data_IF_182124967884
#
_entry.id   IF_182124967884
#
_cell.length_a   1.000
_cell.length_b   1.000
_cell.length_c   1.000
_cell.angle_alpha   90.00
_cell.angle_beta   90.00
_cell.angle_gamma   90.00
#
_symmetry.space_group_name_H-M   'P 1'
#
loop_
_entity.id
_entity.type
_entity.pdbx_description
1 polymer ?
#
# COMPACT_ATOMS: atom_id res chain seq x y z
N UNK A 1 30.85 2.94 -5.35
CA UNK A 1 29.63 3.83 -4.93
C UNK A 1 29.58 3.77 -4.14
N UNK A 2 29.98 4.88 -2.95
CA UNK A 2 29.72 5.05 -1.42
C UNK A 2 28.54 5.53 -1.45
N UNK A 3 27.22 4.73 -0.66
CA UNK A 3 26.43 4.71 0.10
C UNK A 3 26.78 5.66 1.44
N UNK A 4 26.32 6.99 1.88
CA UNK A 4 26.33 7.26 3.27
C UNK A 4 25.11 7.19 3.52
N UNK A 5 25.52 6.97 4.78
CA UNK A 5 24.17 7.45 5.75
C UNK A 5 23.98 8.62 6.09
N UNK A 6 23.46 9.60 6.56
CA UNK A 6 23.07 10.51 7.00
C UNK A 6 22.73 10.28 8.81
N UNK A 7 23.75 10.93 9.36
CA UNK A 7 22.78 10.84 10.83
C UNK A 7 21.72 11.51 10.98
N UNK A 8 20.64 11.47 11.94
CA UNK A 8 19.41 11.78 12.50
C UNK A 8 19.67 13.48 12.96
N UNK A 9 19.20 14.20 12.44
CA UNK A 9 19.09 15.75 12.10
C UNK A 9 18.10 15.93 13.41
N UNK A 10 19.09 16.65 14.86
CA UNK A 10 18.90 17.43 15.72
C UNK A 10 18.28 18.26 15.69
N UNK A 11 17.07 18.89 16.10
CA UNK A 11 16.58 20.27 15.74
C UNK A 11 16.85 21.35 16.78
N UNK A 12 17.70 21.66 17.15
CA UNK A 12 18.11 22.60 18.23
C UNK A 12 19.28 23.45 17.55
N UNK A 13 19.40 23.97 16.40
CA UNK A 13 20.41 24.78 16.92
C UNK A 13 20.02 26.51 15.83
N UNK A 14 18.93 27.40 16.30
CA UNK A 14 18.87 28.52 15.78
C UNK A 14 20.13 29.83 15.87
N UNK A 15 21.13 29.56 15.01
CA UNK A 15 22.26 31.07 15.04
C UNK A 15 21.77 32.41 14.81
N UNK A 16 21.37 33.15 15.31
CA UNK A 16 21.46 35.07 14.59
C UNK A 16 22.52 35.20 13.98
N UNK A 17 22.03 35.55 12.74
CA UNK A 17 23.43 36.67 11.77
C UNK A 17 22.83 37.83 11.65
N UNK A 18 23.84 39.04 12.06
CA UNK A 18 23.29 40.58 12.00
C UNK A 18 23.57 40.48 10.88
N UNK A 19 22.81 41.43 10.11
CA UNK A 19 22.95 41.80 8.46
C UNK A 19 23.12 43.25 9.07
N UNK A 20 24.40 44.01 7.90
CA UNK A 20 24.89 45.12 7.77
C UNK A 20 24.84 45.06 6.38
N UNK A 21 25.00 46.42 6.00
CA UNK A 21 24.28 47.04 4.63
C UNK A 21 25.46 47.25 3.36
N UNK A 22 24.96 47.33 2.57
CA UNK A 22 25.32 47.80 1.24
C UNK A 22 25.78 47.15 0.15
N UNK A 23 25.43 46.96 -1.14
CA UNK A 23 26.11 47.39 -2.23
C UNK A 23 24.68 46.91 -3.28
N UNK A 24 24.40 47.38 -4.22
CA UNK A 24 24.08 47.40 -5.56
C UNK A 24 24.93 46.49 -6.47
N UNK A 25 24.28 45.65 -6.79
CA UNK A 25 24.41 45.58 -8.74
C UNK A 25 23.99 44.27 -8.96
N UNK A 26 23.84 44.74 -10.72
CA UNK A 26 22.69 44.28 -11.73
C UNK A 26 22.09 42.83 -11.69
N UNK A 27 20.83 42.76 -11.52
CA UNK A 27 20.25 41.44 -11.90
C UNK A 27 20.27 40.90 -13.50
N UNK A 28 21.32 39.86 -13.30
CA UNK A 28 20.93 39.26 -14.12
C UNK A 28 20.55 37.98 -13.63
N UNK A 29 19.10 37.97 -13.84
CA UNK A 29 18.02 36.72 -13.37
C UNK A 29 18.59 35.34 -14.66
N UNK A 30 19.57 34.86 -13.50
CA UNK A 30 20.26 33.03 -13.88
C UNK A 30 18.65 32.71 -13.03
N UNK A 31 17.60 32.24 -13.61
CA UNK A 31 16.34 31.37 -13.04
C UNK A 31 16.47 29.99 -13.55
N UNK A 32 17.44 29.92 -12.56
CA UNK A 32 17.79 28.19 -11.94
C UNK A 32 16.69 27.58 -12.32
N UNK A 33 15.85 27.04 -12.87
CA UNK A 33 14.81 26.09 -12.79
C UNK A 33 15.32 25.05 -11.62
N UNK A 34 15.01 25.83 -10.19
CA UNK A 34 14.89 24.71 -9.37
C UNK A 34 13.94 23.60 -9.73
N UNK A 35 14.77 22.66 -9.89
CA UNK A 35 14.32 21.11 -10.01
C UNK A 35 13.43 20.81 -8.42
N UNK A 36 11.92 21.29 -8.33
CA UNK A 36 11.45 21.05 -7.52
C UNK A 36 10.71 19.86 -7.19
N UNK A 37 11.70 18.65 -6.55
CA UNK A 37 11.18 17.36 -6.08
C UNK A 37 10.15 17.28 -5.43
N UNK A 38 9.20 16.53 -5.52
CA UNK A 38 8.00 16.52 -4.84
C UNK A 38 8.23 15.98 -3.75
N UNK A 39 7.25 16.17 -2.70
CA UNK A 39 7.31 16.07 -1.28
C UNK A 39 6.71 14.70 -1.10
N UNK A 40 7.52 13.90 -1.13
CA UNK A 40 6.78 12.08 -0.21
C UNK A 40 6.64 12.11 0.82
N UNK A 41 5.35 12.05 0.92
CA UNK A 41 4.27 11.73 1.71
C UNK A 41 3.93 10.50 2.00
N UNK A 42 4.23 9.85 2.50
CA UNK A 42 4.69 8.56 2.82
C UNK A 42 4.04 8.20 4.48
N UNK A 43 3.45 6.80 3.83
CA UNK A 43 3.38 5.81 5.62
C UNK A 43 4.52 6.08 6.48
N UNK A 44 4.32 6.16 8.10
CA UNK A 44 5.50 5.95 8.75
C UNK A 44 6.45 4.65 8.91
N UNK A 45 7.44 4.81 9.29
CA UNK A 45 8.37 3.56 9.65
C UNK A 45 7.78 2.68 10.86
N UNK A 46 7.20 1.58 10.21
CA UNK A 46 6.41 0.72 10.49
C UNK A 46 7.00 -0.96 10.57
N UNK A 47 8.12 -1.16 10.96
CA UNK A 47 9.23 -2.34 10.53
C UNK A 47 8.31 -3.76 11.25
N UNK A 48 7.13 -4.11 11.36
CA UNK A 48 7.16 -5.20 11.44
C UNK A 48 6.51 -6.09 10.61
N UNK A 49 5.65 -7.42 10.44
CA UNK A 49 5.07 -8.04 9.44
C UNK A 49 4.35 -7.37 8.95
N UNK A 50 3.65 -7.33 7.64
CA UNK A 50 2.32 -6.41 7.43
C UNK A 50 2.72 -5.03 7.55
N UNK A 51 3.89 -4.71 7.76
CA UNK A 51 4.10 -3.18 8.28
C UNK A 51 5.02 -2.71 6.72
N UNK A 52 5.31 -1.70 7.13
CA UNK A 52 6.40 -0.96 5.61
C UNK A 52 7.55 0.04 6.08
N UNK A 53 9.18 -0.56 5.74
CA UNK A 53 9.88 0.24 5.94
C UNK A 53 9.87 1.56 5.10
N UNK A 54 10.15 2.69 6.09
CA UNK A 54 10.42 3.85 5.14
C UNK A 54 11.66 4.76 5.29
N UNK A 55 12.77 4.59 4.30
CA UNK A 55 14.22 4.79 4.45
C UNK A 55 14.40 5.90 3.55
N UNK A 56 14.92 6.87 4.31
CA UNK A 56 15.78 7.92 2.67
C UNK A 56 17.36 7.33 2.34
N UNK A 57 17.55 7.22 1.33
CA UNK A 57 18.96 6.52 0.78
C UNK A 57 19.51 7.99 -0.18
N UNK A 58 20.65 7.93 0.36
CA UNK A 58 21.64 8.64 -0.13
C UNK A 58 22.33 8.14 -1.56
N UNK A 59 21.70 8.40 -2.78
CA UNK A 59 22.24 7.74 -3.86
C UNK A 59 22.65 8.49 -4.89
N UNK A 60 23.99 8.58 -5.06
CA UNK A 60 24.78 9.22 -6.54
C UNK A 60 24.25 9.11 -7.43
N UNK A 61 23.30 8.95 -8.07
CA UNK A 61 22.88 8.42 -9.46
C UNK A 61 21.57 9.92 -10.49
N UNK A 62 22.52 9.68 -12.06
CA UNK A 62 21.19 10.73 -12.52
C UNK A 62 20.04 10.01 -13.18
N UNK A 63 19.79 8.81 -12.89
CA UNK A 63 18.75 8.05 -12.90
C UNK A 63 18.25 7.11 -12.02
N UNK A 64 16.78 6.98 -12.20
CA UNK A 64 15.66 6.59 -10.74
C UNK A 64 17.16 4.90 -10.48
N UNK A 65 17.20 4.75 -9.74
CA UNK A 65 18.16 3.63 -9.27
C UNK A 65 16.90 2.59 -8.85
N UNK A 66 18.00 1.55 -9.25
CA UNK A 66 16.84 0.03 -9.33
C UNK A 66 17.47 -0.86 -8.01
N UNK A 67 16.15 -0.57 -7.17
CA UNK A 67 16.25 -1.15 -5.91
C UNK A 67 15.39 -1.80 -5.37
N UNK A 68 15.92 -2.83 -4.78
CA UNK A 68 15.18 -4.27 -4.63
C UNK A 68 15.11 -4.49 -3.00
N UNK A 69 14.17 -5.34 -2.34
CA UNK A 69 14.06 -5.84 -1.10
C UNK A 69 13.69 -7.11 -1.20
N UNK A 70 13.61 -8.41 -0.96
CA UNK A 70 12.88 -9.64 -0.95
C UNK A 70 12.82 -9.97 -2.42
N UNK A 71 13.68 -9.54 -3.30
CA UNK A 71 13.64 -9.66 -4.74
C UNK A 71 12.82 -9.06 -5.59
N UNK A 72 12.15 -8.01 -4.95
CA UNK A 72 11.02 -7.42 -5.53
C UNK A 72 11.56 -5.36 -5.62
N UNK A 73 10.98 -4.82 -6.46
CA UNK A 73 11.10 -3.49 -6.66
C UNK A 73 10.70 -2.58 -5.61
N UNK A 74 11.27 -1.91 -4.94
CA UNK A 74 10.38 -0.74 -3.83
C UNK A 74 10.07 0.10 -4.89
N UNK A 75 8.74 0.89 -3.66
CA UNK A 75 8.38 2.26 -3.89
C UNK A 75 9.15 3.80 -3.69
N UNK A 76 10.02 4.39 -4.73
CA UNK A 76 10.38 5.08 -4.89
C UNK A 76 10.08 6.65 -5.24
N UNK A 77 10.31 7.45 -4.24
CA UNK A 77 10.34 8.91 -4.42
C UNK A 77 11.10 9.36 -4.48
N UNK A 78 11.88 10.66 -5.73
CA UNK A 78 12.98 11.60 -5.07
C UNK A 78 13.01 12.61 -4.86
N UNK A 79 13.47 12.79 -3.40
CA UNK A 79 13.34 13.67 -2.42
C UNK A 79 14.22 15.35 -2.65
N UNK A 80 15.43 14.66 -3.25
CA UNK A 80 16.34 15.61 -3.69
C UNK A 80 17.19 15.19 -4.84
N UNK A 81 17.96 15.85 -5.72
CA UNK A 81 18.79 15.21 -6.31
C UNK A 81 19.27 13.91 -6.26
N UNK A 82 20.22 13.78 -4.95
CA UNK A 82 20.58 12.83 -4.81
C UNK A 82 19.58 11.62 -3.86
N UNK A 83 18.68 12.45 -3.25
CA UNK A 83 18.16 11.62 -1.96
C UNK A 83 16.77 10.96 -2.57
N UNK A 84 16.39 9.71 -1.88
CA UNK A 84 15.24 9.06 -2.42
C UNK A 84 14.76 8.77 -1.15
N UNK A 85 13.70 8.87 -1.25
CA UNK A 85 12.99 7.70 -0.05
C UNK A 85 12.32 6.36 -0.88
N UNK A 86 12.77 5.43 0.32
CA UNK A 86 12.14 4.00 -0.27
C UNK A 86 11.14 3.85 1.00
N UNK A 87 9.91 3.35 0.35
CA UNK A 87 8.82 2.35 0.95
C UNK A 87 8.77 1.10 0.72
N UNK A 88 9.00 0.22 1.88
CA UNK A 88 9.32 -1.12 0.76
C UNK A 88 8.38 -2.13 2.51
N UNK A 89 7.67 -2.74 1.63
CA UNK A 89 6.69 -3.85 2.10
C UNK A 89 7.70 -5.25 3.25
N UNK A 90 6.96 -5.10 4.05
CA UNK A 90 7.59 -6.63 5.04
C UNK A 90 6.10 -7.75 4.69
N UNK A 91 6.49 -8.52 4.27
CA UNK A 91 5.24 -10.16 4.31
C UNK A 91 4.32 -10.13 5.45
N UNK A 92 3.58 -10.08 5.47
CA UNK A 92 2.56 -10.67 6.89
C UNK A 92 3.20 -12.27 7.29
N UNK A 93 3.57 -12.94 6.51
CA UNK A 93 3.90 -13.91 7.01
C UNK A 93 5.48 -14.41 6.54
N UNK A 94 6.56 -13.73 6.59
CA UNK A 94 7.65 -13.63 6.84
C UNK A 94 8.13 -14.10 8.45
N UNK A 95 9.16 -15.23 8.40
CA UNK A 95 10.17 -15.37 9.43
C UNK A 95 11.61 -15.17 10.11
N UNK A 96 11.40 -14.07 9.12
CA UNK A 96 12.45 -13.35 9.24
C UNK A 96 13.03 -12.65 10.00
N UNK A 97 14.09 -11.91 10.43
CA UNK A 97 14.56 -11.45 12.19
C UNK A 97 14.63 -9.81 11.01
N UNK A 98 14.87 -9.64 9.62
CA UNK A 98 15.73 -8.39 9.08
C UNK A 98 15.01 -8.52 7.45
N UNK A 99 15.15 -7.40 6.89
CA UNK A 99 14.95 -7.22 5.53
C UNK A 99 16.83 -6.63 4.58
N UNK A 100 16.86 -7.32 3.63
CA UNK A 100 18.06 -7.26 3.13
C UNK A 100 17.26 -6.40 2.00
N UNK A 101 18.24 -4.70 2.03
CA UNK A 101 17.84 -3.62 0.92
C UNK A 101 19.37 -3.92 -0.43
N UNK A 102 18.79 -4.02 -1.66
CA UNK A 102 19.97 -4.03 -2.63
C UNK A 102 19.65 -2.82 -3.59
N UNK A 103 21.30 -2.13 -3.43
CA UNK A 103 21.21 -1.37 -4.70
C UNK A 103 21.84 -2.07 -5.81
N UNK A 104 21.20 -2.40 -7.16
CA UNK A 104 21.80 -3.68 -7.88
C UNK A 104 21.86 -4.76 -6.88
N UNK A 105 22.64 -5.30 -7.27
CA UNK A 105 23.60 -6.53 -6.40
C UNK A 105 24.34 -6.39 -5.20
N UNK A 106 24.29 -5.30 -4.87
CA UNK A 106 24.68 -4.85 -4.04
C UNK A 106 24.28 -5.10 -2.50
N UNK A 107 24.55 -5.50 -1.50
CA UNK A 107 24.21 -5.20 -0.10
C UNK A 107 23.79 -3.78 0.35
N UNK A 108 22.83 -2.49 0.53
CA UNK A 108 23.40 -1.83 1.22
C UNK A 108 22.60 -1.12 2.66
N UNK A 109 21.70 -2.52 2.90
CA UNK A 109 21.07 -2.32 4.18
C UNK A 109 20.58 -3.26 4.61
N UNK A 110 20.74 -3.58 5.84
CA UNK A 110 19.55 -4.99 6.55
C UNK A 110 18.66 -3.90 7.62
N UNK A 111 17.73 -4.21 7.80
CA UNK A 111 16.66 -3.40 8.72
C UNK A 111 16.27 -4.46 9.45
N UNK A 112 16.33 -4.20 10.73
CA UNK A 112 15.54 -5.77 11.82
C UNK A 112 13.92 -5.41 11.62
N UNK A 113 13.42 -6.72 11.85
CA UNK A 113 12.03 -6.69 11.94
C UNK A 113 11.28 -6.48 13.43
N UNK A 114 10.28 -5.74 14.08
CA UNK A 114 9.91 -5.89 14.91
C UNK A 114 8.83 -7.23 15.13
N UNK A 115 8.60 -7.33 16.49
CA UNK A 115 7.35 -8.59 16.63
C UNK A 115 6.47 -7.86 16.47
N UNK A 116 5.55 -8.10 16.22
CA UNK A 116 3.83 -7.89 16.18
C UNK A 116 2.96 -8.69 16.50
N UNK A 117 2.22 -8.92 17.76
CA UNK A 117 1.24 -9.88 17.73
C UNK A 117 0.16 -10.10 17.38
N UNK A 118 -0.86 -10.49 16.38
CA UNK A 118 -2.07 -10.49 15.85
C UNK A 118 -2.71 -11.29 16.57
N UNK A 119 -3.96 -10.92 16.87
CA UNK A 119 -5.31 -11.51 17.89
C UNK A 119 -5.83 -12.47 16.55
N UNK A 120 -6.41 -13.20 16.94
CA UNK A 120 -6.90 -14.65 16.70
C UNK A 120 -8.73 -14.49 16.27
N UNK A 121 -9.15 -14.68 15.40
CA UNK A 121 -10.35 -14.70 15.48
C UNK A 121 -10.89 -16.13 14.88
N UNK A 122 -11.79 -16.94 15.57
CA UNK A 122 -12.79 -17.90 15.13
C UNK A 122 -13.79 -17.35 14.22
N UNK A 123 -14.47 -17.90 13.64
CA UNK A 123 -15.84 -17.39 12.53
C UNK A 123 -16.35 -19.12 12.66
N UNK A 124 -17.80 -18.94 12.56
CA UNK A 124 -18.30 -19.70 11.92
C UNK A 124 -18.68 -19.51 10.42
N UNK A 125 -19.06 -20.43 9.78
CA UNK A 125 -19.58 -20.34 8.24
C UNK A 125 -20.75 -21.37 8.14
N UNK A 126 -22.30 -21.15 7.59
CA UNK A 126 -23.00 -22.68 7.66
C UNK A 126 -22.76 -23.11 6.40
N UNK A 127 -22.25 -22.03 5.09
CA UNK A 127 -22.32 -22.66 3.78
C UNK A 127 -20.81 -23.37 3.68
N UNK A 128 -20.89 -24.62 3.58
CA UNK A 128 -19.38 -25.49 3.50
C UNK A 128 -18.89 -25.33 2.30
N UNK A 129 -19.37 -25.05 1.44
CA UNK A 129 -18.71 -24.98 -0.40
C UNK A 129 -18.18 -23.34 -0.39
N UNK A 130 -18.21 -22.63 0.66
CA UNK A 130 -16.89 -21.46 1.13
C UNK A 130 -16.56 -21.61 1.77
N UNK A 131 -16.35 -22.69 2.63
CA UNK A 131 -15.28 -23.51 3.72
C UNK A 131 -14.09 -24.10 2.62
N UNK A 132 -15.04 -25.22 2.24
CA UNK A 132 -14.17 -26.58 1.45
C UNK A 132 -14.93 -26.46 0.11
N UNK A 133 -14.64 -25.39 -0.73
CA UNK A 133 -15.09 -25.88 -2.31
C UNK A 133 -15.22 -26.65 -2.60
N UNK A 134 -16.43 -27.55 -3.82
CA UNK A 134 -16.52 -28.72 -4.47
C UNK A 134 -15.45 -28.51 -5.54
N UNK A 135 -14.86 -29.55 -6.03
CA UNK A 135 -14.37 -29.59 -6.48
C UNK A 135 -14.24 -29.14 -8.39
N UNK A 136 -15.51 -29.00 -8.65
CA UNK A 136 -16.37 -28.24 -10.29
C UNK A 136 -15.72 -26.67 -9.60
N UNK A 137 -15.49 -25.75 -8.40
CA UNK A 137 -15.31 -24.83 -8.34
C UNK A 137 -13.47 -24.82 -8.72
N UNK A 138 -12.83 -25.00 -8.33
CA UNK A 138 -11.30 -25.66 -8.54
C UNK A 138 -10.95 -24.19 -9.92
N UNK A 139 -11.19 -25.27 -10.63
CA UNK A 139 -10.88 -24.07 -11.85
C UNK A 139 -10.99 -22.76 -12.01
N UNK A 140 -12.33 -22.76 -11.49
CA UNK A 140 -12.63 -21.06 -11.74
C UNK A 140 -11.62 -20.33 -10.70
N UNK A 141 -11.44 -21.19 -9.13
CA UNK A 141 -10.53 -20.31 -8.07
C UNK A 141 -9.56 -19.84 -8.46
N UNK A 142 -8.66 -21.16 -9.05
CA UNK A 142 -7.43 -20.77 -9.76
C UNK A 142 -6.90 -19.52 -10.90
N UNK A 143 -8.04 -19.69 -11.79
CA UNK A 143 -7.96 -18.66 -12.77
C UNK A 143 -8.04 -17.29 -12.20
N UNK A 144 -8.67 -17.25 -10.84
CA UNK A 144 -9.67 -15.50 -10.34
C UNK A 144 -8.38 -15.70 -9.70
N UNK A 145 -7.57 -16.54 -9.09
CA UNK A 145 -6.24 -16.40 -8.49
C UNK A 145 -5.14 -15.58 -8.93
N UNK A 146 -4.67 -16.29 -10.45
CA UNK A 146 -3.79 -16.05 -11.47
C UNK A 146 -4.67 -14.58 -12.08
N UNK A 147 -5.58 -14.29 -11.97
CA UNK A 147 -6.28 -12.88 -12.60
C UNK A 147 -5.89 -11.92 -11.55
N UNK A 148 -5.80 -12.05 -10.21
CA UNK A 148 -5.65 -11.61 -9.05
C UNK A 148 -4.29 -11.19 -8.64
N UNK A 149 -3.64 -12.10 -8.92
CA UNK A 149 -2.02 -11.98 -8.90
C UNK A 149 -1.24 -11.25 -9.56
N UNK A 150 -2.08 -11.09 -11.20
CA UNK A 150 -1.56 -10.52 -12.41
C UNK A 150 -1.85 -8.72 -12.44
N UNK A 151 -2.83 -8.68 -11.64
CA UNK A 151 -3.77 -7.30 -10.92
C UNK A 151 -2.81 -6.67 -9.52
N UNK A 152 -2.18 -7.96 -8.81
CA UNK A 152 -0.81 -7.03 -7.38
C UNK A 152 0.18 -6.55 -7.97
N UNK A 153 0.54 -7.23 -8.96
CA UNK A 153 2.15 -7.02 -9.61
C UNK A 153 1.76 -6.19 -10.54
N UNK A 154 1.21 -5.17 -10.58
CA UNK A 154 1.25 -4.31 -12.07
C UNK A 154 2.27 -3.41 -11.32
N UNK A 155 3.34 -3.04 -12.09
CA UNK A 155 4.39 -1.99 -11.95
C UNK A 155 4.08 -0.89 -13.32
N UNK A 156 3.40 0.03 -12.65
CA UNK A 156 3.36 1.70 -13.47
C UNK A 156 4.31 2.37 -13.27
N UNK A 157 5.10 2.88 -14.35
CA UNK A 157 6.11 4.31 -13.95
C UNK A 157 5.25 5.39 -13.09
N UNK A 158 4.08 5.36 -12.82
CA UNK A 158 3.41 6.59 -12.14
C UNK A 158 4.31 6.55 -10.74
N UNK A 159 4.61 7.57 -10.01
CA UNK A 159 4.85 7.65 -8.72
C UNK A 159 4.06 8.44 -8.49
N UNK A 160 3.23 8.50 -6.97
CA UNK A 160 2.26 9.44 -6.40
C UNK A 160 3.44 10.12 -5.56
N UNK A 161 3.18 11.77 -5.39
CA UNK A 161 4.21 12.46 -3.92
C UNK A 161 3.90 11.80 -2.63
N UNK A 162 2.74 11.90 -2.81
CA UNK A 162 1.97 11.18 -1.62
C UNK A 162 0.80 10.17 -1.64
N UNK A 163 1.09 8.99 -0.62
CA UNK A 163 0.23 7.66 -0.34
C UNK A 163 -0.75 8.09 0.68
N UNK A 164 -0.79 8.91 1.15
CA UNK A 164 -1.95 9.29 2.09
C UNK A 164 -3.31 9.10 1.50
N UNK A 165 -3.95 8.39 2.36
CA UNK A 165 -5.55 7.73 1.80
C UNK A 165 -6.69 8.04 2.66
N UNK A 166 -7.92 8.59 2.03
CA UNK A 166 -8.72 8.80 2.70
C UNK A 166 -9.46 7.35 3.26
N UNK A 167 -10.35 7.03 3.87
CA UNK A 167 -11.43 6.66 4.32
C UNK A 167 -12.31 6.27 3.17
N UNK A 168 -12.18 5.11 2.68
CA UNK A 168 -13.06 4.41 1.17
C UNK A 168 -14.81 4.75 1.83
N UNK A 169 -14.30 3.92 2.97
CA UNK A 169 -16.44 4.55 3.57
C UNK A 169 -16.36 4.73 5.36
N UNK A 170 -17.29 5.46 5.12
CA UNK A 170 -17.69 5.33 7.10
C UNK A 170 -18.42 4.27 7.39
N UNK A 171 -17.67 3.60 8.62
CA UNK A 171 -17.67 2.27 8.83
C UNK A 171 -17.14 1.46 10.56
N UNK A 172 -17.72 0.50 10.48
CA UNK A 172 -17.11 0.23 11.88
C UNK A 172 -15.85 -0.54 11.46
N UNK A 173 -14.82 -0.64 12.05
CA UNK A 173 -13.44 -1.66 11.81
C UNK A 173 -14.20 -2.87 12.60
N UNK A 174 -14.39 -3.72 11.89
CA UNK A 174 -15.06 -5.17 11.87
C UNK A 174 -14.26 -6.09 12.46
N UNK A 175 -12.93 -6.20 11.77
CA UNK A 175 -11.68 -6.82 11.34
C UNK A 175 -10.62 -6.28 10.95
N UNK A 176 -9.84 -5.96 11.73
CA UNK A 176 -8.40 -5.37 11.51
C UNK A 176 -7.38 -6.48 10.52
N UNK A 177 -6.58 -5.91 10.11
CA UNK A 177 -5.03 -6.55 9.35
C UNK A 177 -4.76 -7.57 9.94
N UNK A 178 -3.99 -8.50 9.38
CA UNK A 178 -3.20 -9.56 10.49
C UNK A 178 -3.30 -10.36 11.47
N UNK A 179 -5.19 -10.20 11.43
CA UNK A 179 -6.06 -11.61 12.41
C UNK A 179 -5.17 -13.12 11.57
N UNK A 180 -5.40 -13.70 12.29
CA UNK A 180 -5.18 -15.25 12.76
C UNK A 180 -7.44 -15.68 12.54
N UNK A 181 -7.21 -16.44 11.10
CA UNK A 181 -8.44 -17.02 11.35
C UNK A 181 -8.57 -18.32 11.44
N UNK A 182 -9.46 -18.63 12.02
CA UNK A 182 -10.15 -20.04 12.04
C UNK A 182 -11.42 -20.11 11.85
N UNK A 183 -12.07 -20.79 10.46
CA UNK A 183 -13.06 -21.28 9.98
C UNK A 183 -14.07 -22.49 10.09
N UNK A 184 -14.66 -22.54 10.91
CA UNK A 184 -14.67 -23.34 11.52
C UNK A 184 -14.15 -24.34 12.25
N UNK A 185 -12.97 -24.00 13.37
CA UNK A 185 -12.38 -24.57 13.85
C UNK A 185 -10.91 -25.29 13.04
N UNK A 186 -11.36 -24.91 11.49
CA UNK A 186 -10.07 -25.03 10.51
C UNK A 186 -8.95 -23.65 10.79
N UNK A 187 -7.48 -23.53 10.62
CA UNK A 187 -7.40 -22.30 10.30
C UNK A 187 -6.69 -22.03 8.91
N UNK A 188 -6.98 -20.85 8.52
CA UNK A 188 -6.81 -20.01 7.16
C UNK A 188 -6.01 -19.31 7.41
N UNK A 189 -5.67 -18.81 5.83
CA UNK A 189 -4.63 -17.47 5.83
C UNK A 189 -4.98 -16.29 6.78
N UNK A 190 -4.17 -15.69 7.28
CA UNK A 190 -3.81 -14.26 7.80
C UNK A 190 -5.16 -13.41 6.96
N UNK A 191 -5.34 -12.27 7.70
CA UNK A 191 -6.60 -11.56 7.08
C UNK A 191 -5.53 -10.35 6.39
N UNK A 192 -5.70 -10.34 5.70
CA UNK A 192 -4.54 -9.37 4.30
C UNK A 192 -4.95 -7.87 3.93
N UNK A 193 -6.12 -7.90 4.98
CA UNK A 193 -6.83 -6.46 4.64
C UNK A 193 -7.78 -5.83 5.80
N UNK A 194 -8.23 -4.70 5.53
CA UNK A 194 -9.40 -4.21 6.60
C UNK A 194 -10.70 -4.54 6.08
N UNK A 195 -11.15 -5.15 7.17
CA UNK A 195 -13.20 -5.34 7.03
C UNK A 195 -13.86 -4.06 7.70
N UNK A 196 -14.63 -3.42 6.84
CA UNK A 196 -15.27 -2.18 7.46
C UNK A 196 -16.77 -2.61 7.27
N UNK A 197 -17.38 -2.46 8.50
CA UNK A 197 -18.56 -3.02 8.49
C UNK A 197 -19.30 -2.02 8.06
N UNK A 198 -20.55 -2.05 7.18
CA UNK A 198 -21.58 -0.69 6.88
C UNK A 198 -22.75 -1.63 6.16
N UNK A 199 -23.98 -0.89 6.27
CA UNK A 199 -25.50 -0.92 5.88
C UNK A 199 -24.72 -1.38 4.44
N UNK A 200 -25.78 -2.36 3.58
CA UNK A 200 -25.72 -2.51 2.25
C UNK A 200 -25.87 -1.77 1.25
N UNK A 201 -25.25 -1.29 0.34
CA UNK A 201 -25.60 0.40 -0.12
C UNK A 201 -24.40 1.22 -0.06
N UNK A 202 -24.09 0.98 0.89
CA UNK A 202 -23.12 2.20 1.57
C UNK A 202 -21.71 2.59 0.16
N UNK A 203 -22.33 3.83 -0.27
CA UNK A 203 -21.14 4.35 -1.13
C UNK A 203 -19.32 4.11 -0.70
N UNK A 204 -19.13 3.32 -2.07
CA UNK A 204 -17.75 2.96 -1.69
C UNK A 204 -16.40 4.21 -2.09
N UNK A 205 -15.94 4.37 -1.92
CA UNK A 205 -14.92 5.90 -2.40
C UNK A 205 -13.44 5.68 -2.75
N UNK A 206 -12.93 5.68 -3.93
CA UNK A 206 -11.48 5.50 -3.83
C UNK A 206 -10.53 6.46 -2.69
N UNK A 207 -10.02 5.91 -1.82
CA UNK A 207 -9.29 6.37 -0.91
C UNK A 207 -8.14 7.22 -1.53
N UNK A 208 -7.45 7.26 -3.01
CA UNK A 208 -6.79 7.46 -3.63
C UNK A 208 -6.94 7.26 -5.20
N UNK A 209 -6.61 8.35 -6.18
CA UNK A 209 -6.13 8.63 -7.58
C UNK A 209 -5.39 7.54 -8.15
N UNK A 210 -6.32 6.90 -8.96
CA UNK A 210 -5.72 5.61 -9.91
C UNK A 210 -6.16 5.10 -10.65
N UNK A 211 -6.28 3.52 -11.34
CA UNK A 211 -6.55 3.84 -12.51
C UNK A 211 -7.07 1.96 -12.71
N UNK A 212 -8.28 1.73 -12.55
CA UNK A 212 -8.95 0.32 -12.60
C UNK A 212 -8.14 -1.00 -13.64
N UNK A 213 -7.75 -1.98 -12.97
CA UNK A 213 -6.99 -2.36 -13.38
C UNK A 213 -7.33 -3.96 -13.31
N UNK A 214 -8.77 -3.98 -12.71
CA UNK A 214 -9.17 -5.30 -12.77
C UNK A 214 -10.84 -5.49 -12.06
N UNK A 215 -11.76 -6.16 -13.00
CA UNK A 215 -12.99 -5.49 -12.01
C UNK A 215 -13.77 -7.39 -12.65
N UNK A 216 -13.88 -8.13 -11.14
CA UNK A 216 -14.66 -9.24 -11.70
C UNK A 216 -15.68 -9.55 -10.60
N UNK A 217 -16.52 -10.75 -10.78
CA UNK A 217 -17.22 -11.20 -9.55
C UNK A 217 -16.31 -12.79 -9.00
N UNK A 218 -15.79 -12.53 -8.00
CA UNK A 218 -14.56 -13.96 -7.59
C UNK A 218 -15.38 -14.89 -6.44
N UNK A 219 -15.17 -16.22 -6.25
CA UNK A 219 -15.91 -16.99 -5.72
C UNK A 219 -15.59 -16.68 -3.94
N UNK A 220 -14.09 -16.54 -3.93
CA UNK A 220 -14.29 -16.23 -2.66
C UNK A 220 -14.52 -14.15 -2.15
N UNK A 221 -14.20 -13.72 -3.24
CA UNK A 221 -14.02 -11.92 -2.83
C UNK A 221 -15.55 -11.66 -3.31
N UNK A 222 -16.41 -12.09 -4.14
CA UNK A 222 -17.28 -11.47 -4.68
C UNK A 222 -16.96 -10.21 -5.48
N UNK A 223 -18.18 -9.54 -5.81
CA UNK A 223 -17.94 -8.73 -6.86
C UNK A 223 -16.69 -7.59 -5.97
N UNK A 224 -15.48 -7.55 -7.39
CA UNK A 224 -14.24 -6.70 -6.32
C UNK A 224 -13.59 -6.06 -7.31
N UNK A 225 -12.99 -4.66 -6.91
CA UNK A 225 -12.76 -3.61 -7.89
C UNK A 225 -11.23 -3.65 -7.67
N UNK A 226 -10.45 -3.53 -8.51
CA UNK A 226 -8.85 -3.51 -8.37
C UNK A 226 -8.44 -1.91 -8.74
N UNK A 227 -7.54 -1.01 -8.03
CA UNK A 227 -7.22 0.42 -8.38
C UNK A 227 -5.64 0.05 -8.62
N UNK A 228 -5.07 0.28 -9.78
CA UNK A 228 -3.45 0.37 -9.93
C UNK A 228 -3.63 2.21 -9.44
N UNK A 229 -2.74 2.90 -8.61
CA UNK A 229 -2.15 3.71 -8.28
C UNK A 229 -0.96 4.29 -8.55
N UNK A 230 -0.18 3.09 -9.14
CA UNK A 230 1.37 3.41 -9.76
C UNK A 230 2.26 3.36 -8.71
N UNK A 231 3.36 3.13 -9.25
CA UNK A 231 4.79 2.50 -8.22
C UNK A 231 4.78 0.97 -8.09
N UNK A 232 4.27 0.27 -8.07
CA UNK A 232 3.42 -1.08 -7.61
C UNK A 232 2.14 -0.79 -6.19
N UNK A 233 1.76 0.00 -6.08
CA UNK A 233 0.93 0.18 -4.91
C UNK A 233 -0.54 -0.13 -5.71
N UNK A 234 -1.61 -1.06 -5.12
CA UNK A 234 -2.49 -1.53 -5.66
C UNK A 234 -3.69 -1.49 -4.54
N UNK A 235 -4.23 -0.84 -4.59
CA UNK A 235 -5.79 -1.02 -3.16
C UNK A 235 -7.18 -2.24 -4.05
N UNK A 236 -7.76 -2.44 -3.16
CA UNK A 236 -8.83 -3.97 -3.92
C UNK A 236 -9.81 -3.24 -3.11
N UNK A 237 -11.21 -3.36 -3.36
CA UNK A 237 -12.85 -3.27 -3.37
C UNK A 237 -13.40 -4.70 -3.21
N UNK A 238 -13.61 -5.53 -1.93
CA UNK A 238 -14.64 -6.84 -2.31
C UNK A 238 -15.69 -6.88 -1.72
N UNK A 239 -16.22 -8.03 -2.04
CA UNK A 239 -17.46 -7.85 -1.36
C UNK A 239 -18.93 -6.90 -1.75
N UNK A 240 -18.69 -6.30 -3.16
CA UNK A 240 -19.51 -5.13 -3.41
C UNK A 240 -20.79 -5.64 -3.81
N UNK A 241 -21.71 -5.05 -3.27
CA UNK A 241 -23.09 -4.88 -4.32
C UNK A 241 -23.17 -4.72 -5.63
N UNK A 242 -22.98 -3.71 -5.88
CA UNK A 242 -22.36 -2.69 -7.47
C UNK A 242 -21.38 -1.90 -7.53
N UNK A 243 -21.14 -2.00 -8.37
CA UNK A 243 -19.32 -1.74 -8.87
C UNK A 243 -20.22 -0.77 -10.28
N UNK A 244 -19.61 0.59 -9.71
CA UNK A 244 -19.91 1.70 -10.52
C UNK A 244 -19.21 2.60 -11.13
N UNK A 245 -18.22 1.18 -11.72
CA UNK A 245 -16.67 1.86 -12.74
C UNK A 245 -16.30 0.86 -13.58
N UNK A 246 -16.06 0.83 -14.81
CA UNK A 246 -15.39 -0.01 -15.59
C UNK A 246 -13.69 -0.11 -16.08
N UNK A 247 -13.41 -1.08 -16.70
CA UNK A 247 -11.80 -1.76 -16.45
C UNK A 247 -11.71 -0.71 -17.15
N UNK A 248 -9.98 -0.09 -16.95
CA UNK A 248 -9.64 0.76 -17.62
C UNK A 248 -10.08 2.74 -17.18
N UNK A 249 -11.05 2.52 -16.39
CA UNK A 249 -11.35 4.14 -16.10
C UNK A 249 -9.68 4.71 -15.01
N UNK A 250 -9.73 6.14 -15.05
CA UNK A 250 -8.89 7.03 -14.24
C UNK A 250 -10.13 7.21 -13.54
N UNK A 251 -9.74 7.03 -11.91
CA UNK A 251 -10.03 7.27 -10.86
C UNK A 251 -9.82 8.04 -10.07
N UNK A 252 -10.91 9.32 -9.76
CA UNK A 252 -9.69 10.41 -8.90
C UNK A 252 -10.06 10.19 -7.52
N UNK A 253 -9.22 10.56 -6.28
CA UNK A 253 -9.31 10.54 -4.78
C UNK A 253 -10.60 11.20 -4.45
N UNK A 254 -11.54 10.21 -3.88
CA UNK A 254 -13.15 10.61 -3.65
C UNK A 254 -14.11 10.20 -4.55
N UNK A 255 -13.68 9.56 -5.56
CA UNK A 255 -14.89 9.26 -6.95
C UNK A 255 -15.26 8.31 -6.24
N UNK A 256 -16.86 8.06 -6.07
CA UNK A 256 -17.08 6.24 -6.09
C UNK A 256 -17.33 5.34 -7.05
N UNK A 257 -16.57 4.28 -6.64
CA UNK A 257 -16.52 3.00 -7.20
C UNK A 257 -16.84 1.66 -7.24
N UNK A 258 -18.32 1.96 -6.08
CA UNK A 258 -18.87 0.91 -6.06
C UNK A 258 -19.98 1.15 -4.38
N UNK A 259 -20.64 -0.01 -3.80
CA UNK A 259 -21.08 0.89 -3.22
C UNK A 259 -21.07 -0.95 -1.98
N UNK A 260 -21.60 -1.09 -0.90
CA UNK A 260 -20.88 -1.68 0.21
C UNK A 260 -22.09 -3.01 -0.49
N UNK A 261 -21.75 -4.23 -0.44
CA UNK A 261 -22.46 -5.86 -0.50
C UNK A 261 -22.14 -6.64 0.67
N UNK A 262 -23.04 -8.08 0.25
CA UNK A 262 -22.16 -8.90 1.16
C UNK A 262 -21.92 -10.42 0.26
N UNK A 263 -21.53 -10.02 -1.19
CA UNK A 263 -21.36 -10.69 -2.11
C UNK A 263 -19.79 -11.68 -2.12
N UNK A 264 -19.89 -12.89 -2.48
CA UNK A 264 -19.00 -13.76 -2.06
C UNK A 264 -18.84 -14.55 -0.66
N UNK A 265 -17.20 -14.63 0.09
CA UNK A 265 -17.74 -15.39 1.42
C UNK A 265 -17.99 -14.49 2.39
N UNK A 266 -18.63 -14.22 2.77
CA UNK A 266 -19.03 -13.62 4.12
C UNK A 266 -20.33 -13.52 5.13
N UNK A 267 -19.85 -13.29 6.33
CA UNK A 267 -20.82 -13.34 7.52
C UNK A 267 -22.17 -12.17 7.32
N UNK A 268 -22.28 -11.02 6.93
CA UNK A 268 -23.16 -9.87 6.70
C UNK A 268 -22.11 -8.62 6.13
N UNK A 269 -23.01 -7.65 6.16
CA UNK A 269 -22.37 -6.61 4.96
C UNK A 269 -21.31 -5.98 5.74
N UNK A 270 -19.94 -5.49 4.70
CA UNK A 270 -18.85 -4.94 5.24
C UNK A 270 -17.62 -4.44 3.52
N UNK A 271 -17.56 -3.97 3.91
CA UNK A 271 -16.28 -3.90 2.64
C UNK A 271 -15.37 -3.97 3.22
N UNK A 272 -14.38 -5.30 2.52
CA UNK A 272 -12.81 -6.12 2.66
C UNK A 272 -12.18 -4.73 1.68
N UNK A 273 -10.94 -3.93 2.06
CA UNK A 273 -10.52 -3.25 1.80
C UNK A 273 -8.71 -3.40 2.09
N UNK A 274 -8.34 -4.07 0.55
CA UNK A 274 -6.34 -3.87 1.46
C UNK A 274 -5.81 -2.60 0.25
N UNK A 275 -4.60 -3.27 1.07
CA UNK A 275 -3.50 -2.35 0.32
C UNK A 275 -2.29 -3.12 0.47
N UNK A 276 -1.74 -3.13 -1.26
CA UNK A 276 -0.73 -3.78 -1.85
C UNK A 276 0.11 -3.13 -2.37
N UNK A 277 0.96 -3.54 -1.76
CA UNK A 277 2.81 -2.50 -2.31
C UNK A 277 3.82 -3.93 -2.70
N UNK A 278 4.12 -3.64 -3.94
CA UNK A 278 4.78 -4.27 -4.82
C UNK A 278 4.38 -6.19 -4.28
N UNK A 279 3.31 -5.72 -4.57
CA UNK A 279 2.53 -7.07 -4.64
C UNK A 279 2.45 -7.89 -3.50
N UNK A 280 3.00 -7.04 -2.53
CA UNK A 280 2.77 -7.69 -0.86
C UNK A 280 1.69 -6.83 -0.15
N UNK A 281 0.71 -7.59 0.42
CA UNK A 281 -0.41 -7.19 1.31
C UNK A 281 0.35 -6.26 2.59
N UNK A 282 -0.23 -4.91 2.77
CA UNK A 282 0.27 -4.31 3.96
C UNK A 282 -0.69 -3.68 4.59
N UNK A 283 -0.40 -3.41 5.94
CA UNK A 283 -1.43 -2.90 6.55
C UNK A 283 -2.54 -1.40 6.17
N UNK A 284 -3.63 -1.55 5.53
CA UNK A 284 -4.39 -0.36 5.30
C UNK A 284 -4.15 0.95 5.94
N UNK A 285 -4.26 0.72 7.51
CA UNK A 285 -4.19 1.55 8.39
C UNK A 285 -3.11 2.81 8.48
N UNK A 286 -1.78 2.21 7.82
CA UNK A 286 -0.58 2.62 8.18
C UNK A 286 -1.15 3.70 6.62
N UNK A 287 -1.97 3.87 5.96
CA UNK A 287 -1.55 4.96 5.00
C UNK A 287 -2.91 5.72 4.95
N UNK A 288 -3.35 5.70 5.84
CA UNK A 288 -5.09 6.54 5.73
C UNK A 288 -4.62 8.03 6.73
N UNK A 289 -4.55 9.29 6.17
CA UNK A 289 -4.58 10.42 7.14
C UNK A 289 -5.13 10.02 8.24
N UNK A 290 -6.18 9.92 8.55
CA UNK A 290 -6.43 9.61 10.28
C UNK A 290 -6.63 8.24 10.55
N UNK A 291 -6.15 7.67 11.17
CA UNK A 291 -6.61 6.44 11.94
C UNK A 291 -7.97 6.12 12.70
N UNK A 292 -8.33 4.80 12.10
CA UNK A 292 -9.75 4.60 12.66
C UNK A 292 -9.86 4.25 14.10
#
# INVERSE_FOLDING_TARGET
MKVKLKPKLNPKILMKVRISFFAVFFLFSCTSLRDTYPFCNFPEHSPFPGGVINEILYIKSSLKPEIKAEGKGVYLCQVDKHLWRALIPINLFTDKNSIDVYLYENLILNIPIENKAYRESKIAIENQDMVSPPTEFLPRIKRETELSFKAINILTNTVLSSLKMSKPIEGLKSSEFGVRRFINNQPRNRHTGLDLAAPSGTEIRAPLSGKVVLIGNFYYRGNTVFLDHGGGLVSTYSHLNDVLVQNQDLITKNQIIGKVGQTGRVTGPHLHWQTILSGIPVDPELFLEERL
#
